data_IF_890061457378
#
_entry.id   IF_890061457378
#
_cell.length_a   1.000
_cell.length_b   1.000
_cell.length_c   1.000
_cell.angle_alpha   90.00
_cell.angle_beta   90.00
_cell.angle_gamma   90.00
#
_symmetry.space_group_name_H-M   'P 1'
#
loop_
_entity.id
_entity.type
_entity.pdbx_description
1 polymer ?
#
# COMPACT_ATOMS: atom_id res chain seq x y z
N UNK A 1 54.32 -4.66 -1.59
CA UNK A 1 53.41 -5.28 -2.66
C UNK A 1 51.97 -5.63 -2.48
N UNK A 2 51.51 -5.11 -1.08
CA UNK A 2 50.53 -5.43 -0.18
C UNK A 2 49.38 -4.49 0.11
N UNK A 3 49.85 -3.17 0.26
CA UNK A 3 48.90 -1.85 0.73
C UNK A 3 48.13 -1.74 -0.40
N UNK A 4 48.22 -2.25 -2.03
CA UNK A 4 47.19 -1.94 -3.02
C UNK A 4 46.06 -3.07 -2.82
N UNK A 5 46.40 -4.41 -2.23
CA UNK A 5 45.84 -5.41 -1.94
C UNK A 5 44.08 -4.71 -0.99
N UNK A 6 44.81 -4.36 -0.04
CA UNK A 6 44.11 -3.61 1.19
C UNK A 6 42.89 -2.40 1.10
N UNK A 7 43.94 -1.47 -0.10
CA UNK A 7 42.73 -0.70 -0.42
C UNK A 7 41.47 -1.22 -1.34
N UNK A 8 41.54 -1.31 -2.04
CA UNK A 8 41.07 -2.55 -3.22
C UNK A 8 40.20 -3.62 -2.63
N UNK A 9 40.33 -3.86 -1.50
CA UNK A 9 38.93 -4.38 -0.93
C UNK A 9 38.59 -3.89 0.15
N UNK A 10 38.86 -2.66 0.52
CA UNK A 10 37.82 -1.81 1.44
C UNK A 10 37.66 -1.25 0.91
N UNK A 11 37.69 -0.93 -0.52
CA UNK A 11 36.65 0.11 -1.58
C UNK A 11 35.84 -0.84 -1.98
N UNK A 12 35.98 -2.07 -2.46
CA UNK A 12 34.66 -3.38 -2.72
C UNK A 12 34.38 -3.55 -2.03
N UNK A 13 33.76 -3.63 -0.60
CA UNK A 13 33.31 -3.53 0.18
C UNK A 13 32.23 -2.46 0.29
N UNK A 14 32.63 -1.57 0.95
CA UNK A 14 32.19 -0.15 1.10
C UNK A 14 30.82 -0.34 0.11
N UNK A 15 31.34 -0.63 -1.60
CA UNK A 15 30.50 -0.40 -2.69
C UNK A 15 29.70 -1.58 -2.31
N UNK A 16 29.97 -2.73 -2.21
CA UNK A 16 28.54 -3.96 -1.64
C UNK A 16 27.84 -3.45 -0.77
N UNK A 17 28.11 -2.78 -0.08
CA UNK A 17 27.64 -2.34 1.09
C UNK A 17 26.55 -0.93 0.16
N UNK A 18 26.95 -0.31 -0.32
CA UNK A 18 26.18 1.12 -0.97
C UNK A 18 25.01 0.70 -2.13
N UNK A 19 25.72 -0.87 -2.49
CA UNK A 19 24.61 -1.66 -3.77
C UNK A 19 23.83 -2.12 -2.74
N UNK A 20 24.01 -2.57 -1.65
CA UNK A 20 22.85 -3.51 -1.23
C UNK A 20 22.13 -2.41 -0.47
N UNK A 21 22.26 -1.85 -0.03
CA UNK A 21 21.35 -0.21 0.73
C UNK A 21 20.44 0.18 -0.62
N UNK A 22 21.01 0.41 -1.79
CA UNK A 22 20.20 0.50 -2.87
C UNK A 22 18.85 0.00 -3.42
N UNK A 23 19.80 -1.02 -3.18
CA UNK A 23 18.40 -2.63 -3.96
C UNK A 23 17.41 -3.01 -3.25
N UNK A 24 17.39 -2.14 -1.37
CA UNK A 24 16.17 -3.03 -0.40
C UNK A 24 15.18 -1.76 -0.79
N UNK A 25 15.33 -0.54 -1.29
CA UNK A 25 14.46 0.66 -1.72
C UNK A 25 13.60 0.72 -2.79
N UNK A 26 12.98 -0.41 -2.81
CA UNK A 26 12.04 -0.91 -4.05
C UNK A 26 10.89 -0.23 -3.37
N UNK A 27 10.00 1.00 -3.40
CA UNK A 27 9.12 1.75 -3.18
C UNK A 27 8.02 0.64 -3.33
N UNK A 28 7.64 -0.10 -3.19
CA UNK A 28 6.39 -0.84 -3.69
C UNK A 28 5.38 0.25 -2.89
N UNK A 29 4.68 1.03 -3.81
CA UNK A 29 3.89 1.57 -3.22
C UNK A 29 2.47 0.40 -3.08
N UNK A 30 2.73 -0.06 -1.43
CA UNK A 30 1.76 -0.29 -0.79
C UNK A 30 -0.23 -0.25 -0.71
N UNK A 31 -0.74 -1.57 -0.54
CA UNK A 31 -1.89 -0.92 -0.20
C UNK A 31 -2.37 0.32 0.50
N UNK A 32 -2.98 1.02 -0.59
CA UNK A 32 -3.59 2.50 0.61
C UNK A 32 -4.82 2.12 0.40
N UNK A 33 -5.42 2.52 1.35
CA UNK A 33 -6.97 2.64 2.17
C UNK A 33 -7.22 4.03 2.31
N UNK A 34 -7.89 4.85 0.78
CA UNK A 34 -8.76 6.02 1.56
C UNK A 34 -9.91 6.51 2.05
N UNK A 35 -10.17 6.62 3.02
CA UNK A 35 -10.84 6.79 4.00
C UNK A 35 -11.55 7.92 4.44
N UNK A 36 -13.09 8.11 5.07
CA UNK A 36 -12.95 9.27 6.42
C UNK A 36 -13.68 9.01 7.67
N UNK A 37 -14.08 10.12 8.10
CA UNK A 37 -14.03 9.89 9.31
C UNK A 37 -15.47 9.88 9.56
N UNK A 38 -16.47 9.13 10.36
CA UNK A 38 -17.76 8.84 10.10
C UNK A 38 -18.42 8.44 9.11
N UNK A 39 -17.42 8.10 7.93
CA UNK A 39 -17.82 7.18 6.22
C UNK A 39 -18.70 5.56 7.29
N UNK A 40 -19.75 5.63 6.73
CA UNK A 40 -20.20 3.81 7.09
C UNK A 40 -20.00 2.92 6.03
N UNK A 41 -19.62 2.94 5.38
CA UNK A 41 -19.05 2.16 4.37
C UNK A 41 -17.39 2.09 4.88
N UNK A 42 -16.77 2.98 4.65
CA UNK A 42 -15.33 3.05 5.42
C UNK A 42 -15.30 1.97 6.70
N UNK A 43 -16.11 2.89 7.36
CA UNK A 43 -16.05 1.49 9.00
C UNK A 43 -16.67 -0.35 8.42
N UNK A 44 -17.30 -0.26 7.21
CA UNK A 44 -17.64 -1.97 7.30
C UNK A 44 -16.41 -2.10 6.50
N UNK A 45 -15.38 -1.78 6.07
CA UNK A 45 -14.26 -2.20 5.16
C UNK A 45 -13.26 -2.42 6.91
N UNK A 46 -12.88 -1.08 7.34
CA UNK A 46 -11.95 -1.07 8.39
C UNK A 46 -12.86 -2.40 9.73
N UNK A 47 -13.83 -2.60 9.79
CA UNK A 47 -14.57 -3.82 10.49
C UNK A 47 -13.63 -4.92 10.56
N UNK A 48 -13.99 -5.15 8.93
CA UNK A 48 -13.66 -6.53 8.08
C UNK A 48 -11.73 -6.53 8.40
N UNK A 49 -11.04 -6.06 8.15
CA UNK A 49 -9.63 -5.59 8.10
C UNK A 49 -9.62 -6.24 9.38
N UNK A 50 -9.87 -5.70 10.75
CA UNK A 50 -9.28 -5.48 12.05
C UNK A 50 -9.86 -6.77 12.11
N UNK A 51 -11.38 -7.57 12.20
CA UNK A 51 -12.18 -9.07 12.24
C UNK A 51 -11.02 -10.47 11.86
N UNK A 52 -10.63 -10.13 10.45
CA UNK A 52 -9.57 -10.86 10.15
C UNK A 52 -8.31 -10.30 9.68
N UNK A 53 -7.41 -10.11 10.91
CA UNK A 53 -6.03 -9.41 10.81
C UNK A 53 -5.41 -9.02 9.86
N UNK A 54 -6.03 -8.70 8.91
CA UNK A 54 -5.58 -8.46 7.78
C UNK A 54 -4.04 -7.68 7.52
N UNK A 55 -3.98 -6.35 8.83
CA UNK A 55 -2.61 -5.51 8.82
C UNK A 55 -1.52 -6.59 9.18
N UNK A 56 -1.97 -7.85 10.31
CA UNK A 56 -1.10 -8.61 10.56
C UNK A 56 -0.43 -9.20 8.83
N UNK A 57 -0.84 -9.73 7.90
CA UNK A 57 -0.52 -10.73 6.86
C UNK A 57 -0.09 -9.56 5.66
N UNK A 58 -0.48 -8.34 5.79
CA UNK A 58 -0.07 -7.61 4.52
C UNK A 58 0.25 -5.93 5.09
N UNK A 59 0.74 -5.01 4.60
CA UNK A 59 0.73 -3.62 4.68
C UNK A 59 -0.52 -3.08 4.29
N UNK A 60 -1.10 -1.86 5.05
CA UNK A 60 -2.38 -1.55 4.28
C UNK A 60 -2.00 -0.01 4.97
N UNK A 61 -1.38 1.01 4.18
CA UNK A 61 -1.75 2.23 4.49
C UNK A 61 -3.03 2.90 4.76
N UNK A 62 -3.77 3.65 5.54
CA UNK A 62 -4.96 4.39 5.69
C UNK A 62 -4.79 5.59 5.53
N UNK A 63 -5.37 6.15 4.62
CA UNK A 63 -5.34 7.50 4.90
C UNK A 63 -6.55 8.16 4.65
N UNK A 64 -6.74 8.63 6.08
CA UNK A 64 -7.93 9.43 5.69
C UNK A 64 -8.21 10.87 4.73
N UNK A 65 -9.22 11.10 4.49
CA UNK A 65 -9.29 12.20 3.51
C UNK A 65 -9.94 13.46 3.54
N UNK A 66 -11.15 13.48 4.66
CA UNK A 66 -11.87 14.72 4.76
C UNK A 66 -11.09 15.64 5.43
N UNK A 67 -10.86 15.16 6.45
CA UNK A 67 -9.80 16.66 7.36
C UNK A 67 -8.11 16.65 6.93
N UNK A 68 -7.73 15.52 5.94
CA UNK A 68 -6.79 15.98 5.41
C UNK A 68 -6.47 16.14 3.82
N UNK A 69 -6.10 17.12 3.53
CA UNK A 69 -6.05 17.77 2.25
C UNK A 69 -5.37 17.08 1.02
N UNK A 70 -3.95 16.97 1.77
CA UNK A 70 -2.94 16.66 0.88
C UNK A 70 -3.36 14.99 0.44
N UNK A 71 -4.12 13.81 1.92
CA UNK A 71 -4.32 12.90 1.54
C UNK A 71 -5.19 12.97 0.30
N UNK A 72 -6.74 13.73 0.44
CA UNK A 72 -7.70 13.92 -0.69
C UNK A 72 -7.22 14.12 -2.32
N UNK A 73 -5.97 15.17 -2.21
CA UNK A 73 -5.29 15.08 -3.27
C UNK A 73 -4.65 14.79 -4.07
N UNK A 74 -3.66 13.48 -3.01
CA UNK A 74 -3.46 11.95 -3.33
C UNK A 74 -4.20 11.29 -4.02
N UNK A 75 -5.61 11.05 -3.46
CA UNK A 75 -6.44 10.48 -3.83
C UNK A 75 -7.18 10.62 -5.19
N UNK A 76 -7.21 11.91 -5.75
CA UNK A 76 -7.39 12.13 -6.84
C UNK A 76 -6.93 11.93 -8.03
N UNK A 77 -5.43 11.89 -7.64
CA UNK A 77 -4.25 11.64 -8.34
C UNK A 77 -3.86 10.21 -8.55
N UNK A 78 -4.26 9.05 -7.54
CA UNK A 78 -4.33 7.68 -7.90
C UNK A 78 -6.03 7.56 -8.93
N UNK A 79 -6.75 8.33 -8.15
CA UNK A 79 -8.05 8.20 -9.20
C UNK A 79 -7.80 8.32 -10.44
N UNK A 80 -7.44 9.49 -10.90
CA UNK A 80 -6.89 9.77 -12.36
C UNK A 80 -6.29 8.47 -13.24
N UNK A 81 -5.19 7.92 -12.27
CA UNK A 81 -4.67 6.82 -13.16
C UNK A 81 -5.05 5.13 -13.52
N UNK A 82 -6.46 5.51 -12.45
CA UNK A 82 -7.11 4.43 -12.95
C UNK A 82 -8.51 4.90 -13.46
N UNK A 83 -8.63 5.88 -13.88
CA UNK A 83 -9.55 6.76 -15.10
C UNK A 83 -11.24 6.79 -14.01
N UNK A 84 -10.56 7.12 -12.92
CA UNK A 84 -12.00 7.78 -12.73
C UNK A 84 -11.68 9.72 -12.48
N UNK A 85 -12.79 9.90 -12.15
CA UNK A 85 -13.20 11.16 -12.24
C UNK A 85 -12.26 12.12 -10.84
N UNK A 86 -11.43 12.99 -10.83
CA UNK A 86 -10.62 12.92 -9.82
C UNK A 86 -10.84 13.98 -8.78
N UNK A 87 -12.07 14.94 -8.97
CA UNK A 87 -12.73 15.61 -8.33
C UNK A 87 -14.10 15.65 -7.02
N UNK A 88 -14.60 13.95 -7.71
CA UNK A 88 -15.30 13.60 -7.06
C UNK A 88 -15.41 12.36 -6.91
N UNK A 89 -14.13 11.92 -5.89
CA UNK A 89 -14.27 10.27 -5.73
C UNK A 89 -14.96 10.12 -4.68
N UNK A 90 -15.79 8.72 -4.78
CA UNK A 90 -16.97 8.18 -3.67
C UNK A 90 -15.37 7.38 -2.74
N UNK A 91 -15.52 7.75 -1.37
CA UNK A 91 -14.66 6.49 -0.23
C UNK A 91 -15.90 5.52 0.28
N UNK A 92 -15.03 4.33 0.65
CA UNK A 92 -13.65 4.03 0.75
C UNK A 92 -13.23 3.88 -0.57
N UNK A 93 -11.63 4.24 -0.68
CA UNK A 93 -11.02 3.79 -1.89
C UNK A 93 -9.62 3.08 -1.83
N UNK A 94 -9.85 1.96 -2.52
CA UNK A 94 -8.52 1.09 -1.84
C UNK A 94 -7.72 1.00 -3.66
N UNK A 95 -6.34 1.23 -3.47
CA UNK A 95 -5.30 1.76 -4.24
C UNK A 95 -4.65 0.53 -4.01
N UNK A 96 -4.36 -0.54 -5.12
CA UNK A 96 -3.46 -1.93 -4.95
C UNK A 96 -1.96 -1.64 -5.62
N UNK A 97 -1.84 -0.84 -5.64
CA UNK A 97 -0.47 -0.35 -6.87
C UNK A 97 -0.45 -0.28 -7.97
N UNK A 98 -1.47 -0.52 -8.67
CA UNK A 98 -2.07 -0.40 -10.12
C UNK A 98 -3.61 0.07 -10.37
N UNK A 99 -4.55 -0.10 -9.49
CA UNK A 99 -6.11 -0.10 -10.12
C UNK A 99 -6.34 0.13 -8.79
N UNK A 100 -7.79 0.84 -9.13
CA UNK A 100 -8.37 1.29 -7.80
C UNK A 100 -9.67 0.36 -7.37
N UNK A 101 -9.94 -0.42 -6.48
CA UNK A 101 -11.53 -0.67 -5.75
C UNK A 101 -12.01 0.53 -5.42
N UNK A 102 -13.08 0.55 -5.35
CA UNK A 102 -14.23 1.96 -4.97
C UNK A 102 -15.49 1.29 -3.79
N UNK A 103 -15.56 1.81 -2.42
CA UNK A 103 -16.83 1.28 -2.03
C UNK A 103 -16.42 -0.28 -1.20
N UNK A 104 -17.20 -0.39 -0.39
CA UNK A 104 -16.90 -1.53 0.73
C UNK A 104 -16.92 -2.95 0.16
N UNK A 105 -17.43 -3.06 -1.09
CA UNK A 105 -18.00 -4.44 -1.14
C UNK A 105 -16.51 -4.83 -1.71
N UNK A 106 -16.36 -4.21 -2.71
CA UNK A 106 -15.17 -4.58 -3.89
C UNK A 106 -13.50 -5.08 -3.07
N UNK A 107 -13.50 -3.79 -2.31
CA UNK A 107 -12.30 -4.08 -1.16
C UNK A 107 -12.23 -5.05 -0.39
N UNK A 108 -13.78 -5.28 0.70
CA UNK A 108 -13.71 -6.45 1.29
C UNK A 108 -13.45 -7.97 0.63
N UNK A 109 -13.88 -7.82 -0.87
CA UNK A 109 -13.80 -8.97 -1.76
C UNK A 109 -12.28 -9.17 -2.32
N UNK A 110 -11.79 -8.30 -1.77
CA UNK A 110 -10.30 -8.19 -2.56
C UNK A 110 -9.77 -8.73 -1.12
N UNK A 111 -9.59 -8.34 -0.04
CA UNK A 111 -9.02 -8.53 1.01
C UNK A 111 -9.83 -10.37 1.36
N UNK A 112 -10.33 -10.75 1.06
CA UNK A 112 -11.40 -11.94 1.59
C UNK A 112 -10.91 -12.83 0.75
N UNK A 113 -10.36 -12.42 -0.76
CA UNK A 113 -9.80 -13.45 -1.40
C UNK A 113 -8.32 -13.53 -1.39
N UNK A 114 -7.96 -12.59 -0.83
CA UNK A 114 -6.06 -13.04 -1.28
C UNK A 114 -5.11 -12.99 0.09
N UNK A 115 -6.26 -12.68 1.28
CA UNK A 115 -5.98 -12.64 2.35
C UNK A 115 -6.49 -13.16 4.02
N UNK A 116 -7.53 -13.85 3.35
CA UNK A 116 -8.43 -14.88 4.30
C UNK A 116 -8.44 -15.94 3.52
N UNK A 117 -7.80 -17.04 4.94
CA UNK A 117 -7.71 -18.49 4.61
C UNK A 117 -8.99 -19.31 4.21
N UNK A 118 -9.91 -18.97 2.74
CA UNK A 118 -10.96 -19.89 2.62
C UNK A 118 -10.38 -20.96 2.95
N UNK A 119 -10.67 -21.83 3.84
CA UNK A 119 -10.48 -23.40 3.79
C UNK A 119 -10.52 -23.58 2.22
N UNK A 120 -9.84 -24.39 1.95
CA UNK A 120 -9.81 -24.91 0.21
C UNK A 120 -10.86 -25.85 0.13
N UNK A 121 -12.34 -25.36 -0.12
CA UNK A 121 -13.29 -26.14 0.12
C UNK A 121 -13.74 -26.63 -1.24
N UNK A 122 -13.13 -27.87 -1.31
CA UNK A 122 -12.85 -29.43 -1.83
C UNK A 122 -14.19 -29.68 -2.54
#
# INVERSE_FOLDING_TARGET
>A
MSTKITIALGVVIIIIAAVTWSLTQKNQDGLILYYGDGCSHCANVEKFLADNAIEQKVQVQKKEVYQNQKNAQELGQRAAKCGLPSDNVGIPVLWDGTNCLVGDQDIINFFQKNYVDVEQKI
#
